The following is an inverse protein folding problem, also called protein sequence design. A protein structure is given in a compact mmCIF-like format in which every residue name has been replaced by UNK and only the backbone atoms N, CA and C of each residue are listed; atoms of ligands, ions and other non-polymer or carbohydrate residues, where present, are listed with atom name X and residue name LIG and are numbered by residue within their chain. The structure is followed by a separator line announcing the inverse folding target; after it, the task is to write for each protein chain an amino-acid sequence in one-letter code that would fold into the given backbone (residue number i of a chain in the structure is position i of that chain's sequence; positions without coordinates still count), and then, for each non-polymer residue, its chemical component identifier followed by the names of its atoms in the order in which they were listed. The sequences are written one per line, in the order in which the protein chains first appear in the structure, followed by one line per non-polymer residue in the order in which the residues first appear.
data_IF_068146231848
#
_entry.id   IF_068146231848
#
_cell.length_a   1.000
_cell.length_b   1.000
_cell.length_c   1.000
_cell.angle_alpha   90.00
_cell.angle_beta   90.00
_cell.angle_gamma   90.00
#
_symmetry.space_group_name_H-M   'P 1'
#
loop_
_entity.id
_entity.type
_entity.pdbx_description
1 polymer ?
#
# COMPACT_ATOMS: atom_id res chain seq x y z
N UNK A 1 -18.58 -23.27 9.32
CA UNK A 1 -18.20 -22.74 8.29
C UNK A 1 -17.13 -21.43 8.08
N UNK A 2 -16.71 -21.80 6.91
CA UNK A 2 -15.59 -20.72 7.28
C UNK A 2 -16.64 -19.03 6.18
N UNK A 3 -15.98 -17.94 6.91
CA UNK A 3 -16.70 -16.68 6.63
C UNK A 3 -15.97 -16.45 5.09
N UNK A 4 -16.72 -15.78 3.78
CA UNK A 4 -16.37 -15.43 2.73
C UNK A 4 -15.48 -14.17 3.38
N UNK A 5 -13.97 -14.68 2.80
CA UNK A 5 -13.31 -13.27 3.05
C UNK A 5 -13.03 -12.16 2.00
N UNK A 6 -13.78 -10.91 2.47
CA UNK A 6 -13.99 -9.81 1.31
C UNK A 6 -12.15 -8.91 1.54
N UNK A 7 -12.01 -8.69 0.41
CA UNK A 7 -11.07 -7.80 0.39
C UNK A 7 -9.55 -8.43 1.03
N UNK A 8 -8.37 -7.72 1.44
CA UNK A 8 -7.25 -8.05 1.48
C UNK A 8 -6.94 -8.96 2.31
N UNK A 9 -5.90 -9.70 2.25
CA UNK A 9 -5.25 -10.41 3.56
C UNK A 9 -4.45 -9.83 4.44
N UNK A 10 -4.54 -9.48 5.72
CA UNK A 10 -3.54 -9.21 6.42
C UNK A 10 -1.85 -9.88 7.19
N UNK A 11 -0.96 -9.74 6.54
CA UNK A 11 0.12 -10.64 6.95
C UNK A 11 1.15 -9.64 7.57
N UNK A 12 2.26 -10.41 8.03
CA UNK A 12 3.11 -10.13 8.86
C UNK A 12 4.31 -9.37 7.80
N UNK A 13 5.21 -8.20 7.94
CA UNK A 13 6.35 -7.83 7.01
C UNK A 13 6.62 -8.73 6.80
N UNK A 14 7.46 -9.79 7.59
CA UNK A 14 7.96 -10.43 6.25
C UNK A 14 7.74 -11.36 5.36
N UNK A 15 6.40 -11.88 5.40
CA UNK A 15 5.58 -12.57 4.36
C UNK A 15 5.31 -11.73 3.42
N UNK A 16 4.87 -10.49 3.70
CA UNK A 16 4.59 -9.04 3.04
C UNK A 16 5.68 -9.51 1.77
N UNK A 17 7.01 -8.93 2.60
CA UNK A 17 8.36 -8.58 1.70
C UNK A 17 8.62 -10.53 0.75
N UNK A 18 7.98 -11.57 1.07
CA UNK A 18 7.90 -12.48 0.47
C UNK A 18 7.08 -12.51 -0.97
N UNK A 19 5.81 -11.40 -0.33
CA UNK A 19 4.41 -12.10 -1.49
C UNK A 19 5.05 -10.81 -2.43
N UNK A 20 5.33 -9.68 -1.88
CA UNK A 20 6.22 -8.77 -3.33
C UNK A 20 6.95 -9.14 -4.10
N UNK A 21 8.31 -9.76 -3.53
CA UNK A 21 9.29 -10.60 -4.54
C UNK A 21 8.58 -11.50 -5.13
N UNK A 22 7.83 -12.44 -4.79
CA UNK A 22 6.88 -13.19 -5.70
C UNK A 22 5.92 -12.90 -6.72
N UNK A 23 5.26 -11.50 -6.40
CA UNK A 23 4.49 -10.81 -7.60
C UNK A 23 5.15 -9.89 -8.29
N UNK A 24 6.31 -9.77 -8.39
CA UNK A 24 7.59 -9.01 -8.86
C UNK A 24 7.58 -10.23 -10.25
N UNK A 25 8.16 -10.86 -9.26
CA UNK A 25 8.73 -11.98 -10.81
C UNK A 25 7.54 -12.70 -11.76
N UNK A 26 6.27 -12.77 -11.10
CA UNK A 26 5.16 -12.88 -11.96
C UNK A 26 5.24 -12.24 -12.54
N UNK A 27 5.03 -11.05 -12.25
CA UNK A 27 4.56 -9.79 -13.21
C UNK A 27 5.61 -9.56 -14.55
N UNK A 28 6.93 -9.88 -14.14
CA UNK A 28 7.79 -9.51 -15.36
C UNK A 28 7.70 -10.76 -16.48
N UNK A 29 7.30 -12.02 -15.63
CA UNK A 29 7.02 -13.37 -16.32
C UNK A 29 5.84 -13.07 -17.63
N UNK A 30 4.74 -12.71 -16.59
CA UNK A 30 3.56 -12.52 -16.93
C UNK A 30 2.84 -11.22 -17.86
N UNK A 31 4.21 -10.72 -18.00
CA UNK A 31 3.52 -9.00 -18.48
C UNK A 31 2.72 -8.02 -17.31
N UNK A 32 2.39 -8.09 -16.16
CA UNK A 32 1.85 -7.07 -15.72
C UNK A 32 2.19 -6.30 -14.93
N UNK A 33 1.63 -5.76 -14.18
CA UNK A 33 1.62 -4.58 -13.24
C UNK A 33 1.87 -4.78 -11.92
N UNK A 34 2.74 -3.82 -10.96
CA UNK A 34 2.30 -4.45 -9.86
C UNK A 34 2.54 -2.81 -8.77
N UNK A 35 1.79 -2.18 -8.26
CA UNK A 35 1.87 -1.16 -7.49
C UNK A 35 2.23 -1.40 -5.65
N UNK A 36 2.64 -0.83 -5.07
CA UNK A 36 2.77 -0.47 -3.16
C UNK A 36 2.42 0.72 -3.06
N UNK A 37 1.88 0.81 -2.14
CA UNK A 37 1.06 2.18 -0.82
C UNK A 37 1.53 2.14 0.25
N UNK A 38 2.51 2.77 0.77
CA UNK A 38 2.70 2.75 1.93
C UNK A 38 1.62 4.14 2.35
N UNK A 39 0.90 3.53 3.80
CA UNK A 39 -0.21 4.66 4.20
C UNK A 39 0.24 4.58 5.70
N UNK A 40 0.32 6.12 6.41
CA UNK A 40 0.89 6.52 7.43
C UNK A 40 0.16 7.23 7.86
N UNK A 41 -0.02 7.13 9.64
CA UNK A 41 -0.79 8.04 10.42
C UNK A 41 -0.08 9.18 10.71
N UNK A 42 -0.27 10.56 10.44
CA UNK A 42 0.60 11.45 10.63
C UNK A 42 0.91 11.84 12.36
N UNK A 43 -0.43 12.00 12.64
CA UNK A 43 -1.01 12.25 14.12
C UNK A 43 -1.95 11.06 14.56
N UNK A 44 -1.69 11.22 15.96
CA UNK A 44 -3.21 10.99 16.66
C UNK A 44 -3.00 8.83 17.29
N UNK A 45 -4.14 8.22 17.38
CA UNK A 45 -4.18 7.22 18.73
C UNK A 45 -4.47 6.41 17.19
N UNK A 46 -4.33 6.12 16.39
CA UNK A 46 -4.61 4.92 15.41
C UNK A 46 -3.22 4.09 15.22
N UNK A 47 -3.76 2.78 15.70
CA UNK A 47 -2.23 1.96 15.37
C UNK A 47 -2.28 1.53 14.04
N UNK A 48 -1.29 0.76 13.53
CA UNK A 48 -0.59 0.12 12.47
C UNK A 48 -2.34 -0.85 12.19
N UNK A 49 -2.28 -1.83 12.96
CA UNK A 49 -3.01 -2.60 13.07
C UNK A 49 -5.31 -1.86 13.09
N UNK A 50 -4.65 -1.53 13.44
CA UNK A 50 -6.42 -0.84 13.34
C UNK A 50 -6.49 -0.11 11.95
N UNK A 51 -5.36 0.72 11.45
CA UNK A 51 -4.97 1.05 10.01
C UNK A 51 -5.26 -0.18 8.86
N UNK A 52 -4.76 -0.94 9.25
CA UNK A 52 -4.66 -2.27 8.24
C UNK A 52 -6.22 -3.13 8.24
N UNK A 53 -6.90 -2.84 9.31
CA UNK A 53 -8.17 -3.34 9.83
C UNK A 53 -9.07 -2.39 8.72
N UNK A 54 -8.66 -1.29 8.55
CA UNK A 54 -10.15 -0.02 7.89
C UNK A 54 -9.53 -0.40 6.43
N UNK A 55 -8.40 -1.01 6.07
CA UNK A 55 -7.93 -0.42 4.92
C UNK A 55 -8.33 -1.88 3.97
N UNK A 56 -8.13 -3.19 4.52
CA UNK A 56 -8.25 -4.46 3.84
C UNK A 56 -9.52 -4.68 3.38
N UNK A 57 -10.64 -4.41 3.59
CA UNK A 57 -12.05 -4.84 2.96
C UNK A 57 -12.12 -3.84 2.17
N UNK A 58 -11.45 -3.26 1.65
CA UNK A 58 -11.37 -1.66 0.63
C UNK A 58 -10.75 -1.95 -0.54
N UNK A 59 -9.83 -3.33 -0.66
CA UNK A 59 -9.03 -3.53 -0.95
C UNK A 59 -9.17 -4.25 -2.29
N UNK A 60 -8.85 -5.35 -2.83
CA UNK A 60 -9.09 -6.64 -3.77
C UNK A 60 -8.19 -7.98 -2.47
N UNK A 61 -9.38 -9.18 -2.93
CA UNK A 61 -8.76 -10.54 -1.92
C UNK A 61 -7.75 -11.01 -2.40
N UNK A 62 -7.20 -10.42 -4.07
CA UNK A 62 -6.06 -10.81 -4.38
C UNK A 62 -4.66 -10.12 -4.09
N UNK A 63 -4.98 -9.31 -3.46
CA UNK A 63 -4.13 -7.56 -2.56
C UNK A 63 -3.25 -8.44 -1.13
N UNK A 64 -2.70 -7.39 -0.59
CA UNK A 64 -2.19 -7.72 0.55
C UNK A 64 -1.82 -6.67 1.20
N UNK A 65 -2.00 -6.36 2.44
CA UNK A 65 -1.76 -5.54 3.53
C UNK A 65 -0.80 -5.95 4.68
N UNK A 66 0.31 -5.75 4.99
CA UNK A 66 1.09 -5.69 5.91
C UNK A 66 1.41 -4.26 7.00
N UNK A 67 1.23 -4.48 8.06
CA UNK A 67 1.93 -3.64 8.81
C UNK A 67 2.76 -3.00 9.12
N UNK A 68 3.64 -2.41 9.10
CA UNK A 68 5.97 -1.79 9.03
C UNK A 68 5.84 -1.13 10.32
N UNK A 69 6.95 -1.95 10.44
CA UNK A 69 7.41 -0.72 12.08
C UNK A 69 7.10 0.61 11.80
N UNK A 70 6.83 1.29 13.12
CA UNK A 70 6.04 3.04 13.19
C UNK A 70 4.75 2.79 12.97
N UNK A 71 4.32 3.48 12.12
CA UNK A 71 3.06 4.06 12.13
C UNK A 71 2.05 4.09 10.55
N UNK A 72 2.71 2.46 10.08
CA UNK A 72 2.26 2.79 8.87
C UNK A 72 2.13 1.51 8.36
N UNK A 73 1.46 0.97 7.55
CA UNK A 73 1.01 0.15 6.68
C UNK A 73 1.30 0.06 5.38
N UNK A 74 1.20 -1.14 4.14
CA UNK A 74 1.80 -1.28 3.53
C UNK A 74 1.00 -2.29 2.49
N UNK A 75 0.38 -1.78 0.80
CA UNK A 75 -0.63 -2.48 0.56
C UNK A 75 0.21 -3.04 -0.73
N UNK A 76 -0.22 -4.31 -1.14
CA UNK A 76 0.60 -4.94 -2.37
C UNK A 76 -0.78 -4.63 -3.15
N UNK A 77 -1.03 -4.14 -4.83
CA UNK A 77 -1.88 -4.08 -5.28
C UNK A 77 -1.46 -4.71 -6.69
N UNK A 78 -2.13 -5.97 -6.66
CA UNK A 78 -1.85 -6.74 -7.72
C UNK A 78 -2.65 -6.39 -9.52
N UNK A 79 -2.15 -6.04 -10.08
CA UNK A 79 -2.29 -5.54 -11.78
C UNK A 79 -3.06 -3.95 -11.38
N UNK A 80 -2.40 -2.88 -10.71
CA UNK A 80 -2.92 -1.71 -10.43
C UNK A 80 -1.85 -1.10 -10.70
N UNK A 81 -1.67 0.02 -11.47
CA UNK A 81 -0.83 0.84 -12.68
C UNK A 81 -0.70 2.31 -11.89
N UNK A 82 0.11 2.58 -11.48
CA UNK A 82 0.45 4.17 -10.79
C UNK A 82 -0.57 5.08 -11.38
N UNK A 83 -1.32 5.22 -12.50
CA UNK A 83 -2.46 6.17 -12.60
C UNK A 83 -3.61 5.53 -11.77
N UNK A 84 -3.90 4.53 -11.65
CA UNK A 84 -4.62 4.09 -10.63
C UNK A 84 -5.25 3.98 -9.40
N UNK A 85 -3.52 4.51 -8.65
CA UNK A 85 -3.28 4.81 -7.53
C UNK A 85 -4.40 6.04 -6.88
N UNK A 86 -4.52 7.09 -7.53
CA UNK A 86 -5.26 8.51 -6.82
C UNK A 86 -7.07 7.72 -6.73
N UNK A 87 -7.34 6.62 -7.40
CA UNK A 87 -8.67 6.58 -7.79
C UNK A 87 -8.53 5.52 -6.30
N UNK A 88 -7.80 4.40 -6.21
CA UNK A 88 -7.61 3.65 -5.13
C UNK A 88 -7.49 4.24 -3.72
N UNK A 89 -6.92 5.60 -3.49
CA UNK A 89 -6.92 6.54 -3.14
C UNK A 89 -8.47 7.10 -2.21
N UNK A 90 -8.79 7.22 -3.69
CA UNK A 90 -10.32 8.10 -2.93
C UNK A 90 -11.39 6.84 -2.70
N UNK A 91 -11.22 5.70 -2.19
CA UNK A 91 -11.96 4.42 -2.38
C UNK A 91 -11.81 4.57 -0.98
N UNK A 92 -10.49 4.44 -0.52
CA UNK A 92 -10.09 4.18 1.37
C UNK A 92 -10.09 5.91 1.70
N UNK A 93 -10.37 6.70 1.36
CA UNK A 93 -10.37 7.88 1.79
C UNK A 93 -11.83 8.65 3.08
N UNK A 94 -12.95 7.32 2.80
CA UNK A 94 -14.18 7.45 3.66
C UNK A 94 -13.73 7.15 4.86
N UNK A 95 -13.00 6.10 5.14
CA UNK A 95 -12.55 5.24 6.04
C UNK A 95 -11.31 5.89 7.04
N UNK A 96 -10.90 7.35 6.59
CA UNK A 96 -9.71 7.64 6.95
C UNK A 96 -10.09 9.03 7.39
N UNK A 97 -11.51 9.76 7.60
CA UNK A 97 -11.59 11.36 7.79
C UNK A 97 -11.48 11.38 9.16
N UNK A 98 -11.25 10.74 9.85
CA UNK A 98 -10.58 11.18 11.33
C UNK A 98 -9.54 10.67 11.79
N UNK A 99 -8.64 10.88 10.52
CA UNK A 99 -6.88 10.45 10.88
C UNK A 99 -6.40 11.60 9.95
N UNK A 100 -5.21 11.91 10.39
CA UNK A 100 -3.55 12.54 9.49
C UNK A 100 -3.50 11.51 8.94
N UNK A 101 -2.99 11.68 7.88
CA UNK A 101 -2.45 10.36 7.25
C UNK A 101 -1.89 10.84 5.79
N UNK A 102 -0.57 9.90 5.23
CA UNK A 102 -0.12 10.03 4.39
C UNK A 102 0.22 9.28 3.67
N UNK A 103 0.40 9.43 2.19
CA UNK A 103 0.37 8.06 1.24
C UNK A 103 1.46 8.24 -0.05
N UNK A 104 2.36 6.72 0.17
CA UNK A 104 3.76 7.43 -1.23
C UNK A 104 2.82 5.62 -1.96
N UNK A 105 3.68 6.11 -3.03
CA UNK A 105 2.92 4.69 -3.82
C UNK A 105 4.53 4.38 -4.55
N UNK A 106 4.45 3.43 -5.55
CA UNK A 106 5.68 2.95 -6.75
C UNK A 106 4.55 1.91 -7.48
N UNK A 107 5.37 1.75 -8.38
CA UNK A 107 4.67 0.95 -9.37
C UNK A 107 6.13 -0.29 -10.02
N UNK A 108 6.12 -1.31 -10.32
CA UNK A 108 6.98 -2.26 -11.03
C UNK A 108 6.18 -2.63 -12.59
N UNK A 109 6.95 -2.18 -13.43
CA UNK A 109 8.18 -1.94 -13.74
C UNK A 109 8.33 -0.23 -13.83
N UNK A 110 7.47 0.42 -13.91
CA UNK A 110 7.18 1.95 -14.53
C UNK A 110 8.37 2.45 -13.26
N UNK A 111 7.92 2.63 -11.74
CA UNK A 111 9.21 3.38 -11.41
C UNK A 111 10.34 2.67 -10.20
N UNK A 112 9.90 1.34 -10.16
CA UNK A 112 10.81 0.78 -9.43
C UNK A 112 11.22 -0.95 -9.93
N UNK A 113 12.19 -1.20 -10.37
CA UNK A 113 12.32 -2.39 -10.97
C UNK A 113 12.46 -3.78 -9.62
N UNK A 114 12.50 -3.44 -9.20
CA UNK A 114 12.65 -4.68 -7.67
C UNK A 114 12.04 -4.32 -6.01
N UNK A 115 11.63 -5.50 -5.76
CA UNK A 115 11.12 -5.15 -4.28
C UNK A 115 11.68 -4.07 -3.61
N UNK A 116 12.81 -4.25 -3.22
CA UNK A 116 13.50 -3.36 -2.13
C UNK A 116 13.46 -1.77 -2.95
N UNK A 117 13.79 -2.07 -4.32
CA UNK A 117 13.34 -0.26 -4.51
C UNK A 117 11.93 0.04 -4.21
N UNK A 118 10.66 -1.02 -4.56
CA UNK A 118 9.54 -0.79 -4.86
C UNK A 118 8.95 -0.43 -2.91
N UNK A 119 9.72 -1.29 -1.70
CA UNK A 119 9.11 -1.23 -0.84
C UNK A 119 10.03 0.64 -0.30
N UNK A 120 10.91 0.91 -0.51
CA UNK A 120 11.93 2.31 -0.17
C UNK A 120 11.32 3.24 -1.09
N UNK A 121 10.96 3.24 -2.26
CA UNK A 121 10.26 4.05 -2.91
C UNK A 121 8.94 4.35 -2.60
N UNK A 122 8.01 3.40 -2.22
CA UNK A 122 6.53 4.22 -1.33
C UNK A 122 7.00 4.60 -0.04
N UNK A 123 7.80 4.00 0.83
CA UNK A 123 8.43 4.66 2.25
C UNK A 123 8.52 6.20 1.29
N UNK A 124 9.69 6.56 0.80
CA UNK A 124 10.02 7.74 0.58
C UNK A 124 8.65 8.91 0.40
N UNK A 125 7.99 8.19 -0.63
CA UNK A 125 6.99 9.36 -1.03
C UNK A 125 5.84 9.67 -0.16
N UNK A 126 5.82 8.20 0.82
CA UNK A 126 4.93 8.71 1.56
C UNK A 126 5.56 9.92 2.23
N UNK A 127 6.91 9.93 3.12
CA UNK A 127 7.61 11.03 3.47
C UNK A 127 7.42 12.23 3.36
N UNK A 128 7.46 12.30 1.65
CA UNK A 128 7.43 13.62 0.70
C UNK A 128 5.38 14.06 1.35
N UNK A 129 4.67 12.74 1.04
CA UNK A 129 3.37 13.50 1.21
C UNK A 129 3.36 14.17 2.50
N UNK A 130 4.38 13.40 3.65
CA UNK A 130 3.66 13.81 5.36
C UNK A 130 4.35 15.58 5.33
N UNK A 131 5.41 15.60 4.47
CA UNK A 131 6.41 17.01 4.24
C UNK A 131 5.62 18.15 3.78
N UNK A 132 4.59 17.47 2.98
CA UNK A 132 3.56 18.50 2.04
C UNK A 132 2.23 18.67 2.54
N UNK A 133 2.52 18.76 4.05
CA UNK A 133 0.87 18.62 4.58
C UNK A 133 -0.14 17.56 4.71
N UNK A 134 0.41 16.49 4.15
CA UNK A 134 -0.61 14.99 4.66
C UNK A 134 -2.01 15.45 4.15
N UNK A 135 -2.44 14.27 4.06
CA UNK A 135 -3.85 14.09 3.23
C UNK A 135 -3.99 13.92 1.92
N UNK A 136 -2.60 13.33 1.37
CA UNK A 136 -1.85 13.10 0.26
C UNK A 136 -1.92 11.64 -0.08
N UNK A 137 -1.42 11.63 -1.55
CA UNK A 137 -0.75 10.49 -1.89
C UNK A 137 0.57 11.41 -3.01
N UNK A 138 1.90 11.05 -2.70
CA UNK A 138 2.81 11.08 -3.49
C UNK A 138 3.06 10.03 -4.42
N UNK A 139 3.01 10.32 -5.55
CA UNK A 139 4.20 9.62 -6.65
C UNK A 139 5.55 9.95 -7.09
N UNK A 140 6.43 8.91 -7.63
CA UNK A 140 7.55 9.42 -8.38
C UNK A 140 7.36 9.59 -9.84
N UNK A 141 8.09 11.01 -10.04
CA UNK A 141 8.05 11.55 -11.35
C UNK A 141 8.72 10.62 -12.75
#
# INVERSE_FOLDING_TARGET
MTPTRVGAQIVEPAVFRVLVEMETRKAQRMRYVVSLVSLGVDEGGTSPAALAQRVAPAIRATDAVAMQTGDSVTMLLVDAEDTNLPTIMERLTPGLEDISWSAGGACYPKTAATADELLNQAERMREQAKRQGGRRLSLPH
#
